data_IF_145488783390
#
_entry.id   IF_145488783390
#
_cell.length_a   1.000
_cell.length_b   1.000
_cell.length_c   1.000
_cell.angle_alpha   90.00
_cell.angle_beta   90.00
_cell.angle_gamma   90.00
#
_symmetry.space_group_name_H-M   'P 1'
#
loop_
_entity.id
_entity.type
_entity.pdbx_description
1 polymer ?
#
# COMPACT_ATOMS: atom_id res chain seq x y z
N UNK A 1 3.74 20.17 -23.27
CA UNK A 1 4.83 20.08 -22.52
C UNK A 1 5.11 18.94 -21.56
N UNK A 2 5.55 18.06 -21.58
CA UNK A 2 6.10 16.49 -21.14
C UNK A 2 6.85 16.86 -19.90
N UNK A 3 6.45 17.09 -18.62
CA UNK A 3 6.68 17.22 -17.79
C UNK A 3 7.74 16.22 -16.83
N UNK A 4 8.62 15.93 -17.52
CA UNK A 4 9.57 15.02 -16.98
C UNK A 4 9.66 14.75 -15.07
N UNK A 5 9.06 13.96 -15.09
CA UNK A 5 8.29 13.67 -13.24
C UNK A 5 9.74 12.92 -12.96
N UNK A 6 10.30 14.05 -12.16
CA UNK A 6 11.72 12.92 -11.02
C UNK A 6 11.24 12.09 -10.42
N UNK A 7 11.85 10.76 -10.55
CA UNK A 7 11.10 9.28 -9.99
C UNK A 7 11.16 9.74 -8.58
N UNK A 8 10.12 8.87 -7.97
CA UNK A 8 9.55 9.46 -6.27
C UNK A 8 10.66 8.32 -5.88
N UNK A 9 11.27 8.33 -4.55
CA UNK A 9 11.82 7.14 -4.23
C UNK A 9 10.46 6.78 -3.36
N UNK A 10 10.48 5.29 -3.70
CA UNK A 10 8.73 5.07 -3.40
C UNK A 10 9.16 4.61 -1.56
N UNK A 11 7.64 4.72 -0.92
CA UNK A 11 7.75 4.14 0.50
C UNK A 11 8.34 2.80 1.00
N UNK A 12 8.79 2.99 2.14
CA UNK A 12 9.43 1.64 2.83
C UNK A 12 8.23 0.05 2.31
N UNK A 13 7.24 0.47 2.14
CA UNK A 13 6.32 -0.76 1.76
C UNK A 13 6.19 -1.19 0.37
N UNK A 14 6.08 0.13 -0.44
CA UNK A 14 6.46 -0.02 -1.74
C UNK A 14 7.95 -0.77 -1.88
N UNK A 15 9.02 -0.63 -1.50
CA UNK A 15 10.00 -1.17 -1.54
C UNK A 15 9.80 -2.87 -1.33
N UNK A 16 9.48 -2.99 -0.29
CA UNK A 16 8.92 -4.31 0.19
C UNK A 16 8.01 -5.06 -0.64
N UNK A 17 6.80 -4.67 -1.34
CA UNK A 17 6.08 -5.40 -2.15
C UNK A 17 7.24 -5.52 -3.45
N UNK A 18 8.12 -4.82 -4.40
CA UNK A 18 9.06 -5.00 -5.03
C UNK A 18 9.98 -6.27 -5.12
N UNK A 19 10.61 -6.16 -3.73
CA UNK A 19 11.15 -7.54 -2.95
C UNK A 19 10.46 -8.73 -3.09
N UNK A 20 9.40 -8.39 -2.42
CA UNK A 20 8.59 -9.79 -2.58
C UNK A 20 8.18 -10.04 -4.07
N UNK A 21 7.82 -9.77 -4.92
CA UNK A 21 7.40 -9.82 -6.22
C UNK A 21 9.25 -10.50 -7.00
N UNK A 22 10.06 -9.78 -6.70
CA UNK A 22 11.45 -10.53 -7.47
C UNK A 22 11.86 -12.11 -6.35
N UNK A 23 11.34 -12.36 -5.27
CA UNK A 23 10.93 -13.98 -4.99
C UNK A 23 9.95 -14.81 -5.43
N UNK A 24 8.94 -14.06 -5.93
CA UNK A 24 8.01 -15.12 -6.25
C UNK A 24 8.32 -16.00 -7.64
N UNK A 25 9.59 -15.40 -8.34
CA UNK A 25 10.42 -16.01 -9.25
C UNK A 25 11.07 -16.96 -8.69
N UNK A 26 11.38 -17.89 -7.87
CA UNK A 26 12.26 -18.64 -6.90
C UNK A 26 11.26 -19.36 -6.29
N UNK A 27 9.97 -19.41 -6.42
CA UNK A 27 9.35 -20.20 -5.98
C UNK A 27 9.18 -21.48 -6.98
N UNK A 28 8.83 -22.89 -6.46
CA UNK A 28 9.22 -24.15 -7.59
C UNK A 28 7.77 -24.54 -7.01
N UNK A 29 7.42 -25.55 -8.04
CA UNK A 29 6.13 -26.53 -8.40
C UNK A 29 6.04 -27.32 -6.87
N UNK A 30 4.84 -26.62 -6.52
CA UNK A 30 4.07 -26.97 -5.10
C UNK A 30 4.64 -26.87 -4.04
N UNK A 31 4.68 -25.48 -4.23
CA UNK A 31 5.44 -24.63 -3.00
C UNK A 31 4.81 -23.88 -1.86
N UNK A 32 3.46 -24.30 -2.05
CA UNK A 32 2.08 -24.16 -1.27
C UNK A 32 1.24 -25.93 -1.70
N UNK A 33 1.80 -26.45 0.04
CA UNK A 33 1.23 -27.82 0.32
C UNK A 33 1.58 -28.76 -0.76
N UNK A 34 2.18 -28.52 -1.99
CA UNK A 34 1.86 -29.58 -3.52
C UNK A 34 1.58 -29.17 -4.07
N UNK A 35 0.80 -28.14 -4.12
CA UNK A 35 -0.28 -27.50 -5.44
C UNK A 35 0.39 -26.14 -5.81
N UNK A 36 0.85 -25.53 -5.34
CA UNK A 36 1.05 -24.29 -5.09
C UNK A 36 2.05 -24.19 -7.08
N UNK A 37 1.76 -23.44 -8.06
CA UNK A 37 2.53 -23.38 -9.95
C UNK A 37 3.11 -22.04 -9.84
N UNK A 38 4.33 -22.40 -10.55
CA UNK A 38 5.08 -21.34 -10.64
C UNK A 38 4.37 -20.45 -11.41
N UNK A 39 5.27 -19.18 -11.11
CA UNK A 39 4.59 -17.63 -11.62
C UNK A 39 5.15 -17.74 -12.68
N UNK A 40 4.33 -17.02 -13.63
CA UNK A 40 4.77 -16.90 -15.18
C UNK A 40 5.46 -15.26 -15.23
N UNK A 41 6.19 -14.97 -15.87
CA UNK A 41 7.01 -13.60 -15.96
C UNK A 41 6.08 -12.51 -16.63
N UNK A 42 5.11 -13.15 -17.39
CA UNK A 42 3.97 -12.15 -17.74
C UNK A 42 3.43 -11.47 -16.79
N UNK A 43 2.73 -12.66 -15.19
CA UNK A 43 1.72 -12.24 -14.64
C UNK A 43 3.01 -11.27 -13.74
N UNK A 44 3.84 -11.70 -13.10
CA UNK A 44 5.27 -10.80 -12.81
C UNK A 44 5.21 -9.05 -13.11
N UNK A 45 5.71 -9.52 -14.40
CA UNK A 45 5.70 -8.34 -15.27
C UNK A 45 4.74 -6.67 -14.87
N UNK A 46 3.64 -8.11 -15.50
CA UNK A 46 1.98 -6.71 -15.02
C UNK A 46 1.58 -6.59 -13.67
N UNK A 47 1.82 -7.43 -12.51
CA UNK A 47 2.05 -6.71 -10.90
C UNK A 47 2.98 -5.67 -10.62
N UNK A 48 4.81 -6.26 -11.42
CA UNK A 48 5.42 -5.10 -10.97
C UNK A 48 4.94 -3.56 -11.76
N UNK A 49 4.25 -3.65 -13.20
CA UNK A 49 3.81 -2.24 -13.11
C UNK A 49 2.54 -1.50 -12.25
N UNK A 50 1.56 -2.80 -12.06
CA UNK A 50 0.99 -1.56 -10.94
C UNK A 50 1.28 -1.50 -9.59
N UNK A 51 2.30 -1.96 -9.25
CA UNK A 51 2.91 -1.46 -7.67
C UNK A 51 4.04 0.04 -8.62
N UNK A 52 4.47 0.11 -9.67
CA UNK A 52 5.41 1.37 -10.14
C UNK A 52 4.23 2.28 -10.63
N UNK A 53 3.22 2.17 -10.68
CA UNK A 53 2.41 3.10 -10.91
C UNK A 53 1.82 3.55 -9.55
N UNK A 54 1.83 3.09 -8.45
CA UNK A 54 1.37 3.10 -7.15
C UNK A 54 2.64 3.85 -6.54
N UNK A 55 3.69 3.95 -6.85
CA UNK A 55 5.06 4.41 -6.30
C UNK A 55 4.62 5.89 -7.12
N UNK A 56 4.98 5.89 -8.37
CA UNK A 56 4.66 6.75 -9.24
C UNK A 56 3.43 8.09 -9.07
N UNK A 57 2.03 7.53 -8.32
CA UNK A 57 1.02 8.40 -8.06
C UNK A 57 1.43 8.47 -6.19
N UNK A 58 1.98 8.28 -5.93
CA UNK A 58 2.80 8.61 -4.37
C UNK A 58 1.26 7.63 -3.29
N UNK A 59 0.47 6.40 -4.07
CA UNK A 59 -0.15 5.40 -2.82
C UNK A 59 0.85 5.10 -1.58
N UNK A 60 -0.55 5.43 -0.80
CA UNK A 60 0.64 5.16 0.97
C UNK A 60 1.07 3.82 0.99
N UNK A 61 0.11 2.99 0.86
CA UNK A 61 0.85 1.62 1.09
C UNK A 61 0.62 0.64 -0.27
N UNK A 62 1.02 -0.46 -0.23
CA UNK A 62 1.18 -1.39 -1.36
C UNK A 62 1.54 -2.77 -0.87
N UNK A 63 0.93 -3.97 -1.10
CA UNK A 63 1.36 -4.98 -0.66
C UNK A 63 1.00 -6.06 -2.17
N UNK A 64 2.09 -7.15 -1.85
CA UNK A 64 1.95 -8.11 -3.19
C UNK A 64 1.82 -9.33 -2.99
N UNK A 65 0.61 -10.42 -2.59
CA UNK A 65 0.88 -11.25 -1.94
C UNK A 65 0.69 -12.61 -3.29
N UNK A 66 1.12 -13.97 -2.65
CA UNK A 66 1.38 -14.67 -3.95
C UNK A 66 0.30 -16.06 -4.23
N UNK A 67 -0.87 -15.97 -5.00
CA UNK A 67 -1.75 -16.93 -5.09
C UNK A 67 -1.69 -17.90 -5.61
N UNK A 68 -2.15 -19.64 -5.47
CA UNK A 68 -1.95 -20.90 -5.38
C UNK A 68 -1.57 -21.31 -7.01
N UNK A 69 -2.43 -20.81 -7.63
CA UNK A 69 -2.41 -21.10 -9.16
C UNK A 69 -1.65 -20.01 -9.76
N UNK A 70 -0.63 -19.38 -9.57
CA UNK A 70 0.42 -18.75 -10.51
C UNK A 70 -0.69 -17.14 -10.26
N UNK A 71 -1.51 -16.99 -9.94
CA UNK A 71 -1.79 -15.32 -10.00
C UNK A 71 -1.26 -14.75 -8.75
N UNK A 72 -1.01 -13.30 -8.97
CA UNK A 72 -0.35 -12.32 -7.76
C UNK A 72 -1.41 -11.35 -7.60
N UNK A 73 -1.57 -11.59 -6.51
CA UNK A 73 -2.55 -10.26 -6.09
C UNK A 73 -1.48 -8.84 -5.17
N UNK A 74 -1.61 -7.81 -6.04
CA UNK A 74 -1.44 -6.42 -5.65
C UNK A 74 -2.49 -5.85 -5.18
N UNK A 75 -2.30 -5.43 -3.49
CA UNK A 75 -3.04 -4.60 -3.06
C UNK A 75 -2.75 -3.31 -2.43
N UNK A 76 -3.45 -2.39 -3.26
CA UNK A 76 -3.07 -0.63 -2.56
C UNK A 76 -4.10 -0.20 -1.46
N UNK A 77 -3.17 0.20 -0.58
CA UNK A 77 -3.83 1.16 0.78
C UNK A 77 -3.82 2.77 0.54
N UNK A 78 -5.24 3.86 0.46
CA UNK A 78 -5.14 4.73 0.45
C UNK A 78 -6.05 5.65 2.09
N UNK A 79 -5.45 6.93 2.23
CA UNK A 79 -6.26 7.39 3.13
C UNK A 79 -6.06 7.04 4.29
N UNK A 80 -4.83 6.11 5.14
CA UNK A 80 -4.63 5.32 6.24
C UNK A 80 -6.08 4.05 6.21
N UNK A 81 -5.85 3.65 4.87
CA UNK A 81 -6.75 2.23 4.92
C UNK A 81 -8.15 2.40 3.98
N UNK A 82 -8.89 3.85 4.45
CA UNK A 82 -10.33 3.97 4.07
C UNK A 82 -10.51 3.41 2.78
N UNK A 83 -9.23 3.70 1.61
CA UNK A 83 -10.14 3.47 0.36
C UNK A 83 -8.64 2.01 -0.16
N UNK A 84 -9.22 0.72 -0.58
CA UNK A 84 -8.51 -0.59 -0.67
C UNK A 84 -9.16 -0.70 -1.69
N UNK A 85 -7.49 -1.11 -3.00
CA UNK A 85 -7.82 -1.55 -4.30
C UNK A 85 -7.04 -2.86 -4.19
N UNK A 86 -7.81 -3.60 -4.51
CA UNK A 86 -7.15 -5.37 -5.01
C UNK A 86 -7.05 -5.86 -6.42
N UNK A 87 -5.83 -6.31 -7.11
CA UNK A 87 -6.41 -6.55 -8.12
C UNK A 87 -5.21 -7.90 -8.13
N UNK A 88 -5.96 -8.57 -8.55
CA UNK A 88 -5.28 -10.48 -9.10
C UNK A 88 -5.28 -10.43 -10.08
N UNK A 89 -4.31 -10.54 -10.74
CA UNK A 89 -3.38 -10.98 -11.76
C UNK A 89 -3.04 -12.07 -11.68
N UNK A 90 -3.61 -12.59 -12.96
CA UNK A 90 -3.97 -13.86 -13.49
C UNK A 90 -2.87 -14.68 -14.30
N UNK A 91 -2.73 -15.89 -14.78
CA UNK A 91 -1.47 -16.47 -15.41
C UNK A 91 -1.93 -16.00 -17.02
N UNK A 92 -3.18 -16.12 -17.16
CA UNK A 92 -3.35 -15.76 -18.28
C UNK A 92 -3.34 -13.80 -18.48
N UNK A 93 -3.31 -12.86 -17.79
CA UNK A 93 -2.82 -11.36 -18.11
C UNK A 93 -4.19 -10.83 -17.75
N UNK A 94 -5.44 -11.80 -17.71
CA UNK A 94 -6.94 -10.98 -17.02
C UNK A 94 -6.39 -10.14 -15.57
N UNK A 95 -7.15 -9.47 -15.72
CA UNK A 95 -7.05 -8.81 -13.59
C UNK A 95 -8.79 -8.54 -13.35
N UNK A 96 -8.47 -9.53 -11.65
CA UNK A 96 -9.48 -9.30 -11.05
C UNK A 96 -9.81 -8.14 -10.62
N UNK A 97 -10.95 -7.19 -10.03
CA UNK A 97 -10.26 -5.78 -10.05
C UNK A 97 -11.55 -5.98 -8.95
N UNK A 98 -11.01 -5.54 -6.98
CA UNK A 98 -11.88 -5.53 -6.38
C UNK A 98 -11.47 -4.00 -5.96
N UNK A 99 -12.67 -3.05 -5.34
CA UNK A 99 -12.52 -1.69 -4.77
C UNK A 99 -13.15 -1.56 -3.69
N UNK A 100 -12.64 -1.28 -2.46
CA UNK A 100 -13.25 -0.90 -1.20
C UNK A 100 -13.25 -0.17 -0.62
N UNK A 101 -14.78 0.52 -0.17
CA UNK A 101 -14.95 1.85 0.36
C UNK A 101 -14.91 2.17 2.03
N UNK A 102 -14.48 2.74 3.00
CA UNK A 102 -14.78 2.47 4.30
C UNK A 102 -15.14 1.19 4.73
N UNK A 103 -14.70 -0.08 4.21
CA UNK A 103 -14.50 -1.82 4.45
C UNK A 103 -15.84 -2.14 3.52
N UNK A 104 -16.34 -1.32 2.90
CA UNK A 104 -17.66 -2.26 1.88
C UNK A 104 -17.10 -1.73 0.87
N UNK A 105 -17.44 -3.19 -0.27
CA UNK A 105 -17.21 -3.60 -1.57
C UNK A 105 -17.95 -2.54 -2.10
N UNK A 106 -17.42 -1.64 -3.02
CA UNK A 106 -18.52 -0.67 -4.44
C UNK A 106 -18.18 -1.41 -5.50
N UNK A 107 -16.77 -2.27 -5.71
CA UNK A 107 -16.81 -2.62 -7.22
C UNK A 107 -16.35 -4.05 -7.39
N UNK A 108 -16.67 -5.08 -8.13
CA UNK A 108 -15.77 -6.26 -8.28
C UNK A 108 -16.42 -6.71 -9.88
N UNK A 109 -15.11 -6.60 -10.42
CA UNK A 109 -14.60 -7.06 -12.35
C UNK A 109 -13.67 -7.76 -12.46
N UNK A 110 -14.10 -7.83 -13.76
CA UNK A 110 -12.46 -8.64 -14.70
C UNK A 110 -12.43 -7.60 -15.86
N UNK A 111 -11.20 -7.53 -15.49
CA UNK A 111 -10.41 -6.46 -16.06
C UNK A 111 -8.90 -6.35 -17.03
N UNK A 112 -8.87 -5.43 -18.38
CA UNK A 112 -7.55 -5.26 -18.34
C UNK A 112 -6.42 -4.41 -18.21
N UNK A 113 -5.61 -4.47 -18.52
CA UNK A 113 -4.23 -4.06 -18.03
C UNK A 113 -4.40 -2.38 -17.83
N UNK A 114 -4.98 -2.22 -18.79
CA UNK A 114 -5.28 -0.62 -19.95
C UNK A 114 -6.17 -0.33 -18.25
N UNK A 115 -7.60 -0.28 -18.27
CA UNK A 115 -8.26 -0.42 -17.04
C UNK A 115 -8.02 -0.48 -16.08
N UNK A 116 -7.09 -1.48 -15.61
CA UNK A 116 -6.71 -1.62 -13.87
C UNK A 116 -5.72 -0.39 -13.44
N UNK A 117 -4.99 0.49 -14.90
CA UNK A 117 -3.90 1.73 -14.60
C UNK A 117 -4.81 2.47 -14.65
N UNK A 118 -6.28 3.09 -15.28
CA UNK A 118 -7.49 3.83 -15.24
C UNK A 118 -7.90 4.13 -14.27
N UNK A 119 -8.14 2.77 -13.48
CA UNK A 119 -8.90 2.95 -11.74
C UNK A 119 -7.50 3.28 -10.93
N UNK A 120 -6.75 2.95 -10.98
CA UNK A 120 -5.57 3.86 -10.00
C UNK A 120 -5.04 5.12 -10.00
N UNK A 121 -4.94 5.73 -11.42
CA UNK A 121 -5.44 7.09 -12.05
C UNK A 121 -6.28 8.06 -11.47
N UNK A 122 -7.50 7.78 -11.82
CA UNK A 122 -9.09 7.82 -11.07
C UNK A 122 -8.77 8.06 -9.98
N UNK A 123 -8.63 7.26 -8.91
CA UNK A 123 -8.79 7.62 -7.31
C UNK A 123 -7.56 8.74 -6.86
N UNK A 124 -6.36 8.52 -7.79
CA UNK A 124 -5.30 9.63 -7.72
C UNK A 124 -5.88 11.24 -7.80
N UNK A 125 -6.71 11.02 -9.49
CA UNK A 125 -7.34 12.32 -9.26
C UNK A 125 -8.34 12.68 -8.52
N UNK A 126 -9.13 11.78 -7.79
CA UNK A 126 -10.01 12.40 -6.77
C UNK A 126 -9.90 12.60 -5.49
N UNK A 127 -8.28 12.05 -5.04
CA UNK A 127 -7.57 12.62 -3.83
C UNK A 127 -7.27 13.51 -4.08
N UNK A 128 -6.53 13.90 -4.90
CA UNK A 128 -6.03 15.41 -5.40
C UNK A 128 -7.13 16.63 -5.38
N UNK A 129 -8.28 16.33 -6.03
CA UNK A 129 -9.82 17.51 -6.27
C UNK A 129 -10.02 17.89 -4.39
N UNK A 130 -9.64 16.40 -3.47
CA UNK A 130 -10.18 16.91 -2.19
C UNK A 130 -9.63 17.93 -1.99
N UNK A 131 -7.94 17.80 -1.48
CA UNK A 131 -7.26 18.45 -1.55
C UNK A 131 -7.75 20.05 -1.53
N UNK A 132 -7.54 20.24 -2.88
CA UNK A 132 -8.09 21.48 -3.55
C UNK A 132 -9.46 22.35 -2.94
N UNK A 133 -10.06 21.66 -2.33
CA UNK A 133 -11.51 21.92 -2.08
C UNK A 133 -11.32 22.40 -0.28
N UNK A 134 -10.53 21.74 0.32
CA UNK A 134 -9.98 22.68 1.65
C UNK A 134 -8.92 23.51 1.86
N UNK A 135 -9.60 24.55 0.79
CA UNK A 135 -9.18 25.77 1.62
C UNK A 135 -10.23 25.88 2.65
N UNK A 136 -9.82 25.99 3.73
CA UNK A 136 -10.15 26.74 5.22
C UNK A 136 -9.79 28.32 4.36
N UNK A 137 -10.61 29.00 3.92
CA UNK A 137 -10.87 30.17 3.63
C UNK A 137 -10.23 30.85 5.40
N UNK A 138 -8.39 31.02 5.36
CA UNK A 138 -7.80 31.46 6.42
C UNK A 138 -8.07 32.99 6.00
N UNK A 139 -9.46 33.48 6.13
CA UNK A 139 -9.48 35.23 5.71
C UNK A 139 -8.38 35.84 6.96
N UNK A 140 -7.43 36.05 6.60
CA UNK A 140 -6.88 36.88 7.31
C UNK A 140 -7.62 38.10 8.34
N UNK A 141 -8.41 38.08 8.59
CA UNK A 141 -8.95 39.21 9.37
C UNK A 141 -8.36 40.19 9.65
N UNK A 142 -8.23 40.73 9.25
CA UNK A 142 -7.46 42.26 9.07
C UNK A 142 -8.18 43.37 10.41
N UNK A 143 -6.92 42.66 11.08
CA UNK A 143 -7.15 43.53 12.46
C UNK A 143 -6.10 44.49 12.01
N UNK A 144 -6.36 45.88 12.54
CA UNK A 144 -6.18 46.98 12.28
C UNK A 144 -4.82 46.99 12.13
N UNK A 145 -3.89 46.94 11.82
CA UNK A 145 -2.19 48.08 11.58
C UNK A 145 -1.91 47.67 12.74
N UNK A 146 -1.13 46.52 13.01
CA UNK A 146 0.41 46.99 13.71
C UNK A 146 1.19 47.16 12.98
N UNK A 147 1.69 48.74 13.43
CA UNK A 147 2.85 49.37 12.90
C UNK A 147 4.38 48.33 12.90
N UNK A 148 4.84 47.78 11.88
CA UNK A 148 6.32 47.06 12.12
C UNK A 148 7.21 48.18 12.41
N UNK A 149 7.60 48.15 13.85
CA UNK A 149 9.21 48.60 14.15
C UNK A 149 10.46 48.06 13.59
N UNK A 150 10.95 48.97 13.03
CA UNK A 150 12.46 48.32 12.10
C UNK A 150 13.01 47.73 13.74
N UNK A 151 13.42 46.50 13.43
CA UNK A 151 13.91 45.82 14.68
C UNK A 151 15.92 45.93 14.55
N UNK A 152 16.34 46.80 15.82
CA UNK A 152 17.49 47.05 15.79
C UNK A 152 18.27 45.28 15.88
N UNK A 153 19.27 45.48 15.59
CA UNK A 153 20.33 43.96 15.91
C UNK A 153 20.28 43.42 17.37
N UNK A 154 19.57 42.13 17.61
CA UNK A 154 20.74 41.51 18.11
C UNK A 154 21.87 40.60 18.24
N UNK A 155 22.43 41.01 19.06
CA UNK A 155 23.52 39.79 19.28
C UNK A 155 23.25 38.18 18.58
N UNK A 156 24.05 37.43 18.06
CA UNK A 156 23.99 35.81 18.18
C UNK A 156 24.39 35.85 19.51
N UNK A 157 23.28 35.13 20.54
CA UNK A 157 23.96 34.02 21.65
C UNK A 157 24.51 32.51 20.94
N UNK A 158 25.66 32.25 21.29
CA UNK A 158 25.81 30.64 21.17
C UNK A 158 24.94 29.89 22.22
N UNK A 159 24.82 29.02 21.49
CA UNK A 159 23.84 27.79 22.36
C UNK A 159 25.00 26.77 22.78
N UNK A 160 25.18 27.00 24.45
CA UNK A 160 26.47 25.38 24.57
C UNK A 160 25.46 24.68 24.68
N UNK A 161 25.72 23.09 23.54
CA UNK A 161 25.12 22.15 23.21
C UNK A 161 25.15 21.64 24.98
N UNK A 162 24.44 20.93 25.30
CA UNK A 162 24.08 20.17 26.31
C UNK A 162 23.84 18.94 26.06
N UNK A 163 25.53 18.14 26.41
CA UNK A 163 25.04 16.57 26.06
C UNK A 163 25.09 15.81 27.67
N UNK A 164 23.71 15.32 27.63
CA UNK A 164 22.96 14.62 28.45
C UNK A 164 23.41 13.17 28.27
N UNK A 165 24.35 12.69 28.94
CA UNK A 165 24.64 10.89 28.78
C UNK A 165 23.85 10.64 29.88
N UNK A 166 22.71 9.65 29.00
CA UNK A 166 22.13 8.74 29.80
C UNK A 166 21.98 7.61 30.13
N UNK A 167 21.97 7.56 31.67
CA UNK A 167 22.81 6.45 32.35
C UNK A 167 22.00 5.05 31.71
N UNK A 168 22.67 4.18 31.45
CA UNK A 168 21.81 3.10 30.89
C UNK A 168 22.20 1.99 32.51
N UNK A 169 20.75 1.80 33.02
CA UNK A 169 20.95 0.95 34.15
C UNK A 169 20.25 -0.26 33.56
N UNK A 170 20.88 -1.74 33.15
CA UNK A 170 20.50 -2.72 32.96
C UNK A 170 19.67 -3.53 33.82
N UNK A 171 18.23 -3.41 34.28
CA UNK A 171 17.69 -4.52 35.22
C UNK A 171 17.12 -5.70 34.18
N UNK A 172 17.49 -6.68 34.22
CA UNK A 172 17.26 -7.65 33.67
C UNK A 172 16.09 -8.48 34.55
N UNK A 173 14.98 -8.06 34.79
CA UNK A 173 13.99 -8.63 35.50
C UNK A 173 13.06 -9.81 34.18
N UNK A 174 13.60 -10.52 34.56
CA UNK A 174 12.69 -11.70 33.87
C UNK A 174 11.07 -12.00 34.88
N UNK A 175 9.86 -11.79 34.08
CA UNK A 175 8.88 -11.95 34.35
C UNK A 175 8.32 -13.89 34.16
N UNK A 176 8.18 -14.78 34.64
CA UNK A 176 7.52 -15.83 34.41
C UNK A 176 5.89 -15.78 34.50
N UNK A 177 5.32 -15.40 33.20
CA UNK A 177 4.11 -15.88 32.92
C UNK A 177 3.85 -16.66 32.00
N UNK A 178 3.15 -17.81 32.87
CA UNK A 178 2.31 -19.21 32.54
C UNK A 178 0.78 -19.13 32.61
N UNK A 179 0.14 -18.25 32.06
CA UNK A 179 -1.10 -18.49 31.89
C UNK A 179 -1.62 -18.72 30.25
N UNK A 180 -2.64 -19.59 29.82
CA UNK A 180 -3.10 -19.98 28.33
C UNK A 180 -4.89 -18.69 28.93
N UNK A 181 -4.06 -17.83 27.52
CA UNK A 181 -5.17 -16.49 27.43
C UNK A 181 -6.14 -17.24 26.54
N UNK A 182 -6.79 -18.11 26.51
CA UNK A 182 -8.46 -18.32 25.66
C UNK A 182 -8.41 -16.71 25.34
N UNK A 183 -8.27 -16.79 23.89
CA UNK A 183 -8.79 -14.89 22.91
C UNK A 183 -10.12 -15.18 22.74
N UNK A 184 -11.14 -14.65 23.47
CA UNK A 184 -12.74 -14.36 23.23
C UNK A 184 -12.21 -13.93 22.23
N UNK A 185 -12.56 -14.27 20.96
CA UNK A 185 -12.69 -13.79 19.85
C UNK A 185 -13.12 -12.01 19.59
N UNK A 186 -12.04 -11.67 18.39
CA UNK A 186 -12.49 -10.36 17.62
C UNK A 186 -13.53 -10.60 16.97
N UNK A 187 -14.08 -9.47 16.65
CA UNK A 187 -14.98 -9.15 15.20
C UNK A 187 -14.26 -9.40 13.59
N UNK A 188 -14.61 -10.72 13.00
CA UNK A 188 -14.69 -10.52 11.50
C UNK A 188 -12.90 -9.96 11.00
N UNK A 189 -12.32 -10.97 11.57
CA UNK A 189 -11.11 -11.53 10.19
C UNK A 189 -11.70 -12.07 9.45
N UNK A 190 -11.94 -11.38 8.08
CA UNK A 190 -12.15 -11.93 6.89
C UNK A 190 -11.23 -13.19 6.43
N UNK A 191 -11.85 -14.73 6.57
CA UNK A 191 -10.85 -15.99 6.07
C UNK A 191 -9.90 -15.06 4.34
N UNK A 192 -9.10 -14.65 4.75
CA UNK A 192 -8.23 -14.91 3.90
C UNK A 192 -7.76 -15.83 3.24
N UNK A 193 -8.15 -16.29 1.90
CA UNK A 193 -8.03 -17.60 0.88
C UNK A 193 -9.24 -18.40 1.03
N UNK A 194 -9.61 -18.38 -0.19
CA UNK A 194 -10.41 -19.04 -1.13
C UNK A 194 -12.05 -19.35 -0.90
N UNK A 195 -12.43 -19.00 -2.23
CA UNK A 195 -13.59 -19.70 -2.70
C UNK A 195 -13.36 -19.48 -4.02
N UNK A 196 -12.19 -18.88 -4.73
CA UNK A 196 -12.24 -19.13 -6.36
C UNK A 196 -11.71 -20.46 -6.95
N UNK A 197 -12.21 -21.02 -6.06
CA UNK A 197 -12.14 -22.90 -6.87
C UNK A 197 -13.18 -23.16 -7.90
N UNK A 198 -13.52 -22.58 -9.25
CA UNK A 198 -14.59 -22.94 -9.98
C UNK A 198 -14.50 -24.49 -10.66
N UNK A 199 -15.46 -25.09 -10.38
CA UNK A 199 -15.13 -26.67 -10.66
C UNK A 199 -15.18 -26.92 -12.51
N UNK A 200 -14.29 -27.34 -12.97
CA UNK A 200 -14.23 -28.05 -14.09
C UNK A 200 -14.55 -27.44 -15.26
N UNK A 201 -12.97 -27.23 -15.72
CA UNK A 201 -13.40 -26.97 -17.53
C UNK A 201 -12.68 -28.19 -18.13
N UNK A 202 -13.27 -29.28 -17.93
CA UNK A 202 -13.19 -30.32 -18.84
C UNK A 202 -13.11 -30.38 -20.31
N UNK A 203 -11.98 -30.04 -20.60
CA UNK A 203 -11.16 -29.87 -22.34
C UNK A 203 -12.11 -31.73 -23.35
N UNK A 204 -13.27 -31.48 -23.82
CA UNK A 204 -13.43 -32.34 -24.94
C UNK A 204 -12.43 -32.67 -25.63
N UNK A 205 -11.84 -33.52 -26.42
CA UNK A 205 -11.07 -33.88 -27.51
C UNK A 205 -11.91 -34.56 -28.26
N UNK A 206 -11.67 -33.81 -29.08
CA UNK A 206 -12.33 -34.80 -30.74
C UNK A 206 -11.24 -34.90 -31.53
#
# INVERSE_FOLDING_TARGET
>A
MIEQATPRLGTADQLKAKKKLQRFLTYPSGWHFGEGIPFVQKTLSNADQLIDLAINYGIEGTDAFPGVDGEIMVTLYHRRGRLYQEFTVEADGRIHFLFEKDGKEVLDQTIDMHAAKEHIRRLWREQWRLSDSSTKITTTRSDRSSKAWPSSHHPMEAFPSLTESAPKRRVVKYAITSEPTTTKGSPANHPFFGPYQLPGFLRATA
#
